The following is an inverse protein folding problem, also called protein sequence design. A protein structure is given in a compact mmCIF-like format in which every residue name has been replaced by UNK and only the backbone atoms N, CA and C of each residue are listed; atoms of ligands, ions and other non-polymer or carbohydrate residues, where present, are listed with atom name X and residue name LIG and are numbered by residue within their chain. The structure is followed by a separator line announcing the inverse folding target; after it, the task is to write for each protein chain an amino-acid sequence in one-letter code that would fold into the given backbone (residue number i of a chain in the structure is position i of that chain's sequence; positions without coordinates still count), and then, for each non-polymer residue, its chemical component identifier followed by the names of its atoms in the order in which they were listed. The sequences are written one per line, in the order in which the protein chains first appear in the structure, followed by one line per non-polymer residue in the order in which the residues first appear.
data_IF_298209715974
#
_entry.id   IF_298209715974
#
_cell.length_a   1.000
_cell.length_b   1.000
_cell.length_c   1.000
_cell.angle_alpha   90.00
_cell.angle_beta   90.00
_cell.angle_gamma   90.00
#
_symmetry.space_group_name_H-M   'P 1'
#
loop_
_entity.id
_entity.type
_entity.pdbx_description
1 polymer ?
#
# COMPACT_ATOMS: atom_id res chain seq x y z
N UNK A 1 25.23 2.41 -29.17
CA UNK A 1 23.83 1.95 -29.19
C UNK A 1 22.42 3.31 -29.01
N UNK A 2 21.28 3.26 -29.78
CA UNK A 2 20.13 4.29 -29.60
C UNK A 2 19.78 4.30 -28.24
N UNK A 3 19.63 5.55 -27.74
CA UNK A 3 19.43 5.20 -26.61
C UNK A 3 17.77 4.82 -26.48
N UNK A 4 17.02 4.88 -27.62
CA UNK A 4 15.43 4.22 -27.59
C UNK A 4 15.67 3.02 -27.28
N UNK A 5 16.62 2.00 -28.13
CA UNK A 5 16.49 0.50 -27.47
C UNK A 5 17.18 0.32 -26.69
N UNK A 6 18.00 0.96 -25.73
CA UNK A 6 18.03 0.90 -24.77
C UNK A 6 17.04 0.84 -23.53
N UNK A 7 16.30 2.22 -24.01
CA UNK A 7 14.87 1.58 -22.80
C UNK A 7 13.96 0.66 -23.91
N UNK A 8 14.09 0.37 -24.71
CA UNK A 8 12.93 -0.88 -25.20
C UNK A 8 13.80 -2.07 -24.59
N UNK A 9 14.80 -2.15 -24.17
CA UNK A 9 15.46 -3.45 -23.50
C UNK A 9 14.90 -3.49 -22.29
N UNK A 10 14.51 -2.22 -21.80
CA UNK A 10 14.09 -1.93 -20.45
C UNK A 10 12.25 -2.74 -20.15
N UNK A 11 11.73 -2.03 -21.30
CA UNK A 11 10.76 -2.05 -21.61
C UNK A 11 10.39 -3.32 -21.76
N UNK A 12 10.86 -4.37 -22.34
CA UNK A 12 10.94 -6.14 -22.51
C UNK A 12 10.98 -6.76 -21.10
N UNK A 13 11.47 -6.12 -20.12
CA UNK A 13 11.54 -7.30 -18.88
C UNK A 13 10.55 -6.48 -18.21
N UNK A 14 10.13 -5.62 -18.40
CA UNK A 14 9.16 -4.49 -17.00
C UNK A 14 7.89 -5.16 -17.85
N UNK A 15 7.69 -5.90 -19.18
CA UNK A 15 6.48 -6.39 -19.47
C UNK A 15 6.49 -7.86 -19.24
N UNK A 16 7.53 -8.53 -19.12
CA UNK A 16 7.49 -9.73 -18.49
C UNK A 16 6.79 -10.10 -17.27
N UNK A 17 7.41 -8.70 -16.50
CA UNK A 17 7.08 -8.93 -14.79
C UNK A 17 5.62 -8.66 -14.65
N UNK A 18 5.09 -7.53 -15.79
CA UNK A 18 4.22 -6.87 -14.81
C UNK A 18 2.77 -8.16 -15.68
N UNK A 19 3.29 -8.76 -17.05
CA UNK A 19 2.54 -9.39 -17.30
C UNK A 19 2.45 -11.14 -16.25
N UNK A 20 3.63 -11.27 -15.72
CA UNK A 20 3.52 -12.62 -14.73
C UNK A 20 2.62 -12.15 -13.47
N UNK A 21 2.82 -10.95 -13.02
CA UNK A 21 2.06 -10.27 -11.82
C UNK A 21 0.52 -10.00 -12.20
N UNK A 22 0.34 -9.68 -13.54
CA UNK A 22 -1.39 -9.67 -13.85
C UNK A 22 -2.16 -10.87 -14.06
N UNK A 23 -1.79 -11.90 -14.18
CA UNK A 23 -1.65 -13.22 -14.41
C UNK A 23 -1.95 -13.68 -12.78
N UNK A 24 -1.26 -13.76 -12.66
CA UNK A 24 -1.15 -14.08 -10.46
C UNK A 24 -2.11 -13.82 -10.37
N UNK A 25 -2.08 -12.21 -10.15
CA UNK A 25 -3.66 -11.58 -9.39
C UNK A 25 -4.84 -11.79 -9.87
N UNK A 26 -5.20 -11.99 -11.49
CA UNK A 26 -6.41 -12.15 -12.14
C UNK A 26 -6.89 -13.89 -11.70
N UNK A 27 -5.48 -14.47 -11.34
CA UNK A 27 -6.15 -15.72 -10.97
C UNK A 27 -6.36 -16.37 -9.36
N UNK A 28 -5.85 -14.92 -8.54
CA UNK A 28 -6.00 -15.08 -7.14
C UNK A 28 -7.87 -14.40 -7.02
N UNK A 29 -7.77 -13.51 -8.31
CA UNK A 29 -9.26 -12.35 -8.19
C UNK A 29 -10.27 -13.26 -8.27
N UNK A 30 -10.24 -14.82 -9.34
CA UNK A 30 -10.45 -15.68 -9.76
C UNK A 30 -11.57 -16.55 -8.74
N UNK A 31 -10.51 -16.17 -7.69
CA UNK A 31 -11.05 -17.28 -7.19
C UNK A 31 -11.94 -17.06 -5.24
N UNK A 32 -12.16 -15.93 -5.40
CA UNK A 32 -13.45 -14.51 -4.98
C UNK A 32 -15.04 -15.28 -5.61
N UNK A 33 -16.06 -15.44 -5.13
CA UNK A 33 -17.43 -15.37 -5.74
C UNK A 33 -17.87 -14.09 -6.30
N UNK A 34 -18.31 -13.75 -7.91
CA UNK A 34 -18.34 -13.53 -8.22
C UNK A 34 -20.01 -12.68 -8.71
N UNK A 35 -20.64 -14.17 -8.29
CA UNK A 35 -21.79 -14.50 -8.82
C UNK A 35 -22.68 -15.10 -7.58
N UNK A 36 -23.86 -14.49 -6.50
CA UNK A 36 -24.28 -15.39 -5.55
C UNK A 36 -23.26 -15.58 -4.57
N UNK A 37 -23.03 -14.38 -3.76
CA UNK A 37 -22.57 -15.04 -2.07
C UNK A 37 -23.59 -14.48 -0.92
N UNK A 38 -24.27 -16.03 -0.70
CA UNK A 38 -25.52 -15.70 -0.07
C UNK A 38 -23.93 -16.18 1.60
N UNK A 39 -24.54 -15.44 2.32
CA UNK A 39 -23.30 -15.10 3.61
C UNK A 39 -24.94 -14.76 4.28
N UNK A 40 -24.94 -16.14 5.60
CA UNK A 40 -25.66 -16.06 6.47
C UNK A 40 -27.17 -16.43 6.18
N UNK A 41 -27.95 -16.91 4.85
CA UNK A 41 -28.95 -16.89 4.63
C UNK A 41 -29.54 -15.65 4.29
N UNK A 42 -29.10 -14.60 4.13
CA UNK A 42 -29.50 -13.54 3.17
C UNK A 42 -28.82 -12.97 1.93
N UNK A 43 -29.89 -12.75 0.44
CA UNK A 43 -29.14 -12.66 -0.81
C UNK A 43 -28.67 -11.27 -0.84
N UNK A 44 -27.67 -11.53 -0.13
CA UNK A 44 -26.46 -10.09 0.24
C UNK A 44 -25.48 -9.58 -0.56
N UNK A 45 -25.50 -10.13 -1.46
CA UNK A 45 -24.67 -9.73 -3.00
C UNK A 45 -24.74 -9.48 -4.37
N UNK A 46 -24.93 -8.77 -4.51
CA UNK A 46 -25.31 -8.04 -6.16
C UNK A 46 -23.79 -7.91 -6.44
N UNK A 47 -23.82 -8.33 -7.99
CA UNK A 47 -22.35 -8.52 -8.63
C UNK A 47 -21.50 -7.31 -8.90
N UNK A 48 -21.90 -5.88 -8.39
CA UNK A 48 -21.61 -4.71 -8.41
C UNK A 48 -21.01 -4.31 -7.19
N UNK A 49 -21.05 -5.12 -6.09
CA UNK A 49 -20.71 -4.82 -4.70
C UNK A 49 -19.90 -6.36 -4.17
N UNK A 50 -19.52 -7.14 -5.40
CA UNK A 50 -18.35 -7.80 -5.08
C UNK A 50 -17.10 -6.99 -5.36
N UNK A 51 -16.08 -7.66 -3.93
CA UNK A 51 -15.02 -7.16 -3.58
C UNK A 51 -13.66 -7.71 -4.60
N UNK A 52 -14.58 -8.01 -6.04
CA UNK A 52 -13.61 -8.94 -6.94
C UNK A 52 -13.57 -7.74 -8.39
N UNK A 53 -14.47 -7.25 -8.54
CA UNK A 53 -14.76 -6.18 -9.40
C UNK A 53 -13.17 -5.29 -10.07
N UNK A 54 -13.01 -4.77 -8.64
CA UNK A 54 -12.08 -3.57 -8.99
C UNK A 54 -10.80 -4.08 -9.25
N UNK A 55 -10.00 -5.29 -8.25
CA UNK A 55 -8.98 -6.24 -9.05
C UNK A 55 -9.48 -6.57 -10.51
N UNK A 56 -10.08 -7.40 -10.54
CA UNK A 56 -10.59 -7.61 -12.27
C UNK A 56 -9.90 -6.54 -13.29
N UNK A 57 -10.71 -5.40 -13.37
CA UNK A 57 -10.43 -4.55 -13.73
C UNK A 57 -8.84 -3.72 -13.65
N UNK A 58 -8.62 -4.05 -12.78
CA UNK A 58 -7.30 -2.95 -12.91
C UNK A 58 -6.15 -4.19 -13.05
N UNK A 59 -6.25 -5.12 -12.82
CA UNK A 59 -5.44 -6.42 -13.03
C UNK A 59 -5.47 -6.80 -14.66
N UNK A 60 -6.54 -7.07 -15.25
CA UNK A 60 -7.25 -7.10 -16.54
C UNK A 60 -6.63 -6.00 -17.57
N UNK A 61 -6.72 -4.38 -17.18
CA UNK A 61 -6.08 -3.49 -18.37
C UNK A 61 -4.95 -3.73 -17.95
N UNK A 62 -4.22 -4.26 -17.11
CA UNK A 62 -2.60 -4.27 -16.76
C UNK A 62 -1.80 -5.23 -17.28
N UNK A 63 -2.61 -5.94 -17.44
CA UNK A 63 -2.22 -7.39 -18.36
C UNK A 63 -2.65 -7.57 -20.06
N UNK A 64 -3.08 -6.40 -20.58
CA UNK A 64 -3.62 -5.89 -21.75
C UNK A 64 -2.24 -4.85 -22.02
N UNK A 65 -2.56 -3.60 -20.98
CA UNK A 65 -0.77 -2.94 -21.61
C UNK A 65 0.73 -3.78 -21.29
N UNK A 66 0.31 -4.84 -20.64
CA UNK A 66 2.11 -5.76 -20.48
C UNK A 66 2.03 -6.11 -21.95
N UNK A 67 0.77 -6.77 -22.13
CA UNK A 67 0.85 -7.64 -23.56
C UNK A 67 1.34 -6.55 -24.92
N UNK A 68 0.91 -5.14 -24.90
CA UNK A 68 1.25 -3.99 -25.68
C UNK A 68 2.87 -3.78 -25.49
N UNK A 69 3.24 -3.50 -24.34
CA UNK A 69 4.23 -3.13 -24.26
C UNK A 69 5.65 -3.98 -24.67
N UNK A 70 5.24 -5.67 -24.45
CA UNK A 70 5.88 -6.73 -24.87
C UNK A 70 6.06 -6.76 -26.49
N UNK A 71 4.82 -6.83 -26.65
CA UNK A 71 4.71 -6.58 -28.90
C UNK A 71 5.77 -5.67 -29.03
N UNK A 72 5.34 -4.41 -28.33
CA UNK A 72 6.52 -3.00 -28.90
C UNK A 72 7.86 -3.04 -28.95
N UNK A 73 7.70 -3.80 -27.51
CA UNK A 73 9.72 -4.18 -27.27
C UNK A 73 10.42 -4.97 -28.37
N UNK A 74 9.74 -6.12 -28.52
CA UNK A 74 9.81 -6.90 -29.56
C UNK A 74 9.74 -6.80 -31.25
N UNK A 75 9.30 -6.12 -31.27
CA UNK A 75 9.16 -5.24 -32.75
C UNK A 75 10.46 -4.54 -32.45
N UNK A 76 10.31 -3.27 -31.82
CA UNK A 76 11.90 -2.50 -31.78
C UNK A 76 12.71 -3.20 -31.26
N UNK A 77 12.95 -4.24 -31.50
CA UNK A 77 14.69 -5.09 -31.47
C UNK A 77 15.05 -4.88 -29.83
N UNK A 78 14.45 -3.82 -28.92
CA UNK A 78 14.50 -4.29 -27.54
C UNK A 78 14.69 -5.82 -26.96
N UNK A 79 14.01 -6.98 -27.17
CA UNK A 79 14.16 -7.60 -26.76
C UNK A 79 16.01 -8.66 -27.30
N UNK A 80 16.42 -8.00 -28.21
CA UNK A 80 17.48 -8.59 -28.54
C UNK A 80 18.49 -7.98 -27.77
N UNK A 81 18.45 -6.99 -27.65
CA UNK A 81 19.23 -6.33 -26.12
C UNK A 81 18.97 -6.47 -25.32
N UNK A 82 17.73 -7.01 -24.59
CA UNK A 82 17.46 -7.42 -23.17
C UNK A 82 18.01 -8.70 -23.22
N UNK A 83 18.28 -9.55 -23.77
CA UNK A 83 19.13 -10.86 -23.98
C UNK A 83 20.59 -10.97 -23.71
N UNK A 84 21.30 -9.93 -24.39
CA UNK A 84 22.50 -9.50 -24.45
C UNK A 84 22.76 -8.87 -23.09
N UNK A 85 23.96 -9.30 -22.42
CA UNK A 85 25.07 -8.88 -21.26
C UNK A 85 24.94 -7.45 -21.32
N UNK A 86 24.37 -6.48 -22.54
CA UNK A 86 24.33 -5.23 -21.86
C UNK A 86 23.29 -4.54 -21.38
N UNK A 87 22.16 -5.30 -21.80
CA UNK A 87 20.87 -4.73 -21.14
C UNK A 87 20.63 -4.83 -19.29
N UNK A 88 21.75 -4.96 -18.66
CA UNK A 88 21.43 -5.42 -17.23
C UNK A 88 22.94 -4.12 -16.84
N UNK A 89 22.40 -3.22 -16.86
CA UNK A 89 23.39 -1.88 -15.86
C UNK A 89 23.06 -2.13 -14.53
N UNK A 90 23.56 -2.71 -13.53
CA UNK A 90 23.44 -2.88 -12.33
C UNK A 90 23.91 -1.84 -11.38
N UNK A 91 23.32 -0.88 -10.74
CA UNK A 91 23.54 0.09 -9.72
C UNK A 91 22.82 -0.83 -8.61
N UNK A 92 23.93 -0.82 -8.04
CA UNK A 92 23.90 -1.45 -6.22
C UNK A 92 23.01 -0.19 -5.79
N UNK A 93 22.99 1.29 -5.89
CA UNK A 93 22.65 2.10 -5.06
C UNK A 93 20.97 1.98 -5.24
N UNK A 94 20.65 1.71 -6.72
CA UNK A 94 19.35 1.11 -7.10
C UNK A 94 18.74 -0.13 -6.29
N UNK A 95 19.30 -0.96 -6.73
CA UNK A 95 19.33 -2.19 -5.84
C UNK A 95 18.56 -2.08 -4.25
N UNK A 96 19.55 -1.24 -3.46
CA UNK A 96 19.58 -0.96 -2.05
C UNK A 96 17.84 -0.38 -2.03
N UNK A 97 18.15 0.79 -2.77
CA UNK A 97 16.69 1.50 -2.68
C UNK A 97 15.47 0.68 -3.19
N UNK A 98 15.11 -0.05 -3.83
CA UNK A 98 14.60 -0.85 -4.10
C UNK A 98 14.25 -2.29 -3.14
N UNK A 99 15.38 -2.73 -2.73
CA UNK A 99 15.14 -3.60 -1.38
C UNK A 99 14.57 -2.90 -0.50
N UNK A 100 15.12 -1.94 -0.13
CA UNK A 100 14.10 -0.93 1.21
C UNK A 100 12.90 -0.53 1.60
N UNK A 101 12.85 -0.15 -0.14
CA UNK A 101 10.94 0.09 -0.41
C UNK A 101 10.13 -1.39 -0.47
N UNK A 102 10.66 -2.61 -1.26
CA UNK A 102 10.21 -3.81 -1.06
C UNK A 102 10.30 -4.76 0.22
N UNK A 103 11.45 -3.86 1.16
CA UNK A 103 11.01 -4.40 2.38
C UNK A 103 9.63 -3.29 3.11
N UNK A 104 9.71 -2.35 3.23
CA UNK A 104 8.60 -1.40 3.72
C UNK A 104 7.11 -1.78 3.22
N UNK A 105 7.44 -2.41 1.72
CA UNK A 105 5.87 -2.85 1.62
C UNK A 105 5.54 -4.00 1.95
N UNK A 106 6.46 -4.96 2.31
CA UNK A 106 6.39 -6.35 2.77
C UNK A 106 5.95 -6.35 4.22
N UNK A 107 6.71 -5.32 5.21
CA UNK A 107 6.03 -5.18 6.52
C UNK A 107 5.07 -4.68 6.35
N UNK A 108 4.38 -3.69 5.74
CA UNK A 108 3.26 -3.07 5.63
C UNK A 108 2.24 -4.14 5.19
N UNK A 109 2.45 -4.86 4.05
CA UNK A 109 1.36 -5.68 3.43
C UNK A 109 0.99 -6.79 4.59
N UNK A 110 2.35 -7.50 5.03
CA UNK A 110 2.08 -8.79 5.49
C UNK A 110 1.95 -8.62 7.43
N UNK A 111 2.79 -6.96 8.07
CA UNK A 111 2.55 -7.38 9.00
C UNK A 111 1.56 -6.55 10.02
N UNK A 112 1.52 -5.27 9.40
CA UNK A 112 0.89 -4.56 10.02
C UNK A 112 -0.36 -4.20 9.85
N UNK A 113 -1.14 -4.45 7.92
CA UNK A 113 -2.36 -4.44 7.45
C UNK A 113 -3.45 -4.98 8.44
N UNK A 114 -3.23 -6.57 8.76
CA UNK A 114 -4.00 -7.11 9.27
C UNK A 114 -4.25 -7.41 10.78
N UNK A 115 -3.13 -6.06 11.25
CA UNK A 115 -3.08 -6.11 12.96
C UNK A 115 -2.91 -4.78 13.69
N UNK A 116 -2.82 -3.81 12.75
CA UNK A 116 -2.91 -2.38 12.93
C UNK A 116 -4.17 -2.15 12.64
N UNK A 117 -4.18 -0.69 12.82
CA UNK A 117 -5.52 0.29 12.56
C UNK A 117 -5.03 0.97 11.22
N UNK A 118 -6.18 0.58 9.88
CA UNK A 118 -5.21 0.71 8.85
C UNK A 118 -4.96 2.36 8.59
N UNK A 119 -5.35 2.99 9.24
CA UNK A 119 -5.19 4.71 9.09
C UNK A 119 -3.85 4.84 10.07
N UNK A 120 -3.75 4.48 10.85
CA UNK A 120 -1.95 4.92 12.09
C UNK A 120 -1.27 4.00 10.87
N UNK A 121 -0.95 2.76 10.09
CA UNK A 121 -0.16 2.29 9.73
C UNK A 121 0.04 2.54 8.42
N UNK A 122 -1.29 3.21 7.46
CA UNK A 122 -1.16 3.65 5.96
C UNK A 122 -0.27 5.19 6.20
N UNK A 123 -0.17 5.76 7.78
CA UNK A 123 -0.23 7.15 7.51
C UNK A 123 1.42 7.01 7.92
N UNK A 124 2.02 5.90 8.56
CA UNK A 124 2.94 5.62 9.13
C UNK A 124 4.10 5.33 7.42
N UNK A 125 3.74 4.46 7.13
CA UNK A 125 4.38 3.85 5.27
C UNK A 125 4.28 5.01 4.63
N UNK A 126 3.00 6.02 4.60
CA UNK A 126 3.28 7.17 3.18
C UNK A 126 3.98 7.65 3.69
N UNK A 127 4.21 8.85 5.63
CA UNK A 127 5.07 9.18 5.56
C UNK A 127 6.83 9.14 5.22
N UNK A 128 6.74 7.54 5.82
CA UNK A 128 8.10 6.87 5.32
C UNK A 128 8.65 6.86 3.78
N UNK A 129 7.34 6.24 2.71
CA UNK A 129 7.99 6.93 1.44
C UNK A 129 8.19 8.06 0.95
N UNK A 130 7.39 8.97 1.60
CA UNK A 130 7.57 10.54 0.78
C UNK A 130 8.94 11.19 1.45
N UNK A 131 8.56 10.65 2.67
CA UNK A 131 9.81 11.76 3.37
C UNK A 131 11.15 10.47 3.13
N UNK A 132 11.64 9.41 3.17
CA UNK A 132 12.46 8.73 3.06
C UNK A 132 12.92 8.39 1.99
N UNK A 133 12.14 8.57 0.73
CA UNK A 133 12.91 8.74 -0.56
C UNK A 133 12.65 9.28 -1.71
N UNK A 134 12.00 11.29 -0.95
CA UNK A 134 11.51 12.40 -2.18
C UNK A 134 12.74 12.47 -2.49
N UNK A 135 13.89 12.98 -1.63
CA UNK A 135 15.30 13.32 -2.19
C UNK A 135 16.46 12.67 -2.37
N UNK A 136 16.02 10.87 -1.78
CA UNK A 136 17.38 9.92 -2.02
C UNK A 136 18.19 9.71 -0.51
N UNK A 137 18.41 10.88 0.21
CA UNK A 137 19.05 11.19 1.28
C UNK A 137 19.50 9.88 2.59
N UNK A 138 20.73 8.94 1.85
CA UNK A 138 20.66 8.24 2.33
C UNK A 138 20.52 7.52 4.17
N UNK A 139 20.72 8.76 5.10
CA UNK A 139 20.29 8.84 6.69
C UNK A 139 18.74 8.38 6.57
N UNK A 140 17.99 9.59 5.81
CA UNK A 140 16.53 9.87 6.32
C UNK A 140 15.93 8.11 5.34
N UNK A 141 16.67 7.63 4.62
CA UNK A 141 16.16 6.34 3.71
C UNK A 141 16.11 5.38 4.73
N UNK A 142 17.16 5.46 5.71
CA UNK A 142 17.33 3.93 6.99
C UNK A 142 16.66 4.19 7.65
N UNK A 143 16.44 5.64 8.45
CA UNK A 143 15.53 5.98 9.70
C UNK A 143 14.27 5.80 9.09
N UNK A 144 13.96 6.08 7.82
CA UNK A 144 12.35 5.89 7.26
C UNK A 144 11.89 4.15 7.41
N UNK A 145 12.75 3.43 7.04
CA UNK A 145 12.70 2.26 6.37
C UNK A 145 12.69 1.44 7.93
N UNK A 146 13.47 2.08 8.97
CA UNK A 146 13.65 1.42 10.55
C UNK A 146 12.32 1.66 11.39
N UNK A 147 11.59 3.01 10.66
CA UNK A 147 10.39 3.24 11.70
C UNK A 147 9.50 2.42 11.13
N UNK A 148 9.21 1.65 9.89
CA UNK A 148 7.81 0.78 9.62
C UNK A 148 8.59 -0.78 10.07
N UNK A 149 10.02 -1.00 10.04
CA UNK A 149 10.10 -2.21 10.46
C UNK A 149 10.03 -2.58 11.84
N UNK A 150 10.24 -1.78 12.62
CA UNK A 150 10.58 -1.87 14.09
C UNK A 150 8.99 -2.53 14.87
N UNK A 151 8.21 -1.30 14.48
CA UNK A 151 6.83 -1.81 15.00
C UNK A 151 6.66 -3.12 13.99
N UNK A 152 6.69 -3.32 13.00
CA UNK A 152 6.35 -4.23 12.23
C UNK A 152 7.23 -6.21 12.54
N UNK A 153 8.18 -5.93 12.84
CA UNK A 153 8.76 -7.14 13.62
C UNK A 153 8.41 -7.13 14.74
N UNK A 154 7.99 -5.79 15.43
CA UNK A 154 7.08 -6.24 17.26
C UNK A 154 5.94 -6.92 16.97
N UNK A 155 4.78 -6.62 15.93
CA UNK A 155 3.73 -6.95 15.88
C UNK A 155 3.63 -8.61 15.16
N UNK A 156 5.31 -8.80 15.04
CA UNK A 156 5.52 -10.71 14.27
C UNK A 156 6.18 -10.97 15.53
N UNK A 157 6.86 -10.46 16.37
CA UNK A 157 7.41 -11.38 17.48
C UNK A 157 6.42 -11.66 18.29
N UNK A 158 5.92 -10.52 18.82
CA UNK A 158 5.09 -10.06 20.47
C UNK A 158 3.91 -11.24 20.19
N UNK A 159 3.04 -10.45 18.98
CA UNK A 159 1.47 -11.08 18.69
C UNK A 159 1.67 -11.90 17.35
N UNK A 160 2.40 -12.84 17.24
CA UNK A 160 2.27 -13.44 16.33
C UNK A 160 1.10 -14.67 15.63
N UNK A 161 0.82 -15.22 16.83
CA UNK A 161 -0.52 -16.12 16.50
C UNK A 161 -1.69 -15.75 16.15
N UNK A 162 -2.37 -16.11 15.16
CA UNK A 162 -3.59 -15.03 14.21
C UNK A 162 -4.65 -14.77 15.44
N UNK A 163 -5.10 -16.03 16.52
CA UNK A 163 -5.77 -15.30 17.49
C UNK A 163 -5.79 -14.28 18.68
N UNK A 164 -4.47 -13.87 18.36
CA UNK A 164 -4.35 -12.56 19.29
C UNK A 164 -4.32 -11.52 18.21
N UNK A 165 -4.46 -11.18 17.14
CA UNK A 165 -4.81 -9.93 16.11
C UNK A 165 -6.01 -9.08 16.16
N UNK A 166 -6.88 -9.66 17.39
CA UNK A 166 -8.05 -8.70 17.33
C UNK A 166 -8.07 -8.23 19.04
N UNK A 167 -7.21 -8.86 19.94
CA UNK A 167 -6.74 -8.10 21.31
C UNK A 167 -5.54 -6.77 21.22
N UNK A 168 -5.89 -6.50 22.69
CA UNK A 168 -6.00 -5.21 22.62
C UNK A 168 -4.68 -4.46 22.10
N UNK A 169 -4.90 -3.29 20.91
CA UNK A 169 -3.98 -1.88 21.21
C UNK A 169 -2.73 -1.53 21.10
N UNK A 170 -1.56 -2.36 21.58
CA UNK A 170 -0.58 -2.43 21.90
C UNK A 170 0.45 -2.08 20.64
N UNK A 171 0.02 -3.15 19.50
CA UNK A 171 0.42 -2.95 18.09
C UNK A 171 0.13 -1.52 17.58
N UNK A 172 -1.11 -0.98 17.88
CA UNK A 172 -1.66 0.53 17.30
C UNK A 172 -1.05 1.26 17.95
N UNK A 173 -0.61 1.21 19.25
CA UNK A 173 0.12 2.39 20.28
C UNK A 173 1.55 2.58 19.75
N UNK A 174 2.05 1.22 19.84
CA UNK A 174 3.41 1.37 18.97
C UNK A 174 3.95 1.87 17.42
N UNK A 175 2.59 1.47 16.61
CA UNK A 175 3.03 2.24 15.51
C UNK A 175 2.60 3.47 15.47
N UNK A 176 1.46 3.80 16.17
CA UNK A 176 1.36 5.42 16.11
C UNK A 176 2.57 6.02 16.72
N UNK A 177 3.20 5.60 17.59
CA UNK A 177 4.54 6.16 18.30
C UNK A 177 5.39 6.97 17.69
N UNK A 178 5.56 5.47 16.55
CA UNK A 178 6.35 5.38 15.46
C UNK A 178 5.89 6.10 14.25
N UNK A 179 5.17 6.54 13.90
CA UNK A 179 4.81 7.55 13.17
C UNK A 179 4.71 9.02 13.74
N UNK A 180 4.42 9.43 14.61
CA UNK A 180 4.96 10.72 15.83
C UNK A 180 6.13 10.81 15.54
N UNK A 181 7.11 9.95 15.79
CA UNK A 181 8.61 9.95 16.49
C UNK A 181 9.12 10.09 14.59
N UNK A 182 8.72 9.47 13.69
CA UNK A 182 8.92 9.66 12.10
C UNK A 182 8.65 11.30 11.91
N UNK A 183 7.62 12.01 11.86
CA UNK A 183 6.75 13.04 11.70
C UNK A 183 7.76 13.76 12.86
N UNK A 184 8.00 13.70 13.45
CA UNK A 184 8.86 14.65 14.30
C UNK A 184 10.30 14.84 13.80
N UNK A 185 10.69 13.80 13.15
CA UNK A 185 12.47 13.22 13.19
C UNK A 185 12.53 14.27 11.86
N UNK A 186 11.19 13.97 10.85
CA UNK A 186 11.06 14.63 9.79
C UNK A 186 11.07 16.27 9.82
N UNK A 187 10.56 16.59 10.66
CA UNK A 187 10.41 18.37 10.56
C UNK A 187 11.72 18.74 11.01
N UNK A 188 12.16 17.97 12.69
CA UNK A 188 13.93 18.20 12.93
C UNK A 188 14.86 18.44 12.09
N UNK A 189 14.59 17.23 11.19
CA UNK A 189 15.48 17.46 10.13
C UNK A 189 15.42 18.43 9.20
N UNK A 190 15.11 18.32 8.82
CA UNK A 190 14.12 19.50 7.48
C UNK A 190 14.33 20.51 8.15
N UNK A 191 13.88 20.85 9.30
CA UNK A 191 14.23 22.83 10.10
C UNK A 191 15.42 22.85 10.17
N UNK A 192 16.48 22.12 10.20
CA UNK A 192 17.58 22.47 10.65
C UNK A 192 18.63 22.32 9.17
N UNK A 193 17.80 21.78 8.27
CA UNK A 193 18.27 21.54 6.64
C UNK A 193 17.80 23.43 5.98
N UNK A 194 17.06 23.91 6.79
CA UNK A 194 16.72 25.03 6.39
C UNK A 194 15.73 25.41 4.79
N UNK A 195 15.62 24.16 4.77
CA UNK A 195 14.89 23.97 3.25
C UNK A 195 13.81 22.97 3.20
N UNK A 196 13.18 23.50 3.55
CA UNK A 196 11.27 22.55 4.13
C UNK A 196 10.96 22.58 2.44
N UNK A 197 11.00 21.64 1.74
CA UNK A 197 10.33 21.40 0.80
C UNK A 197 8.79 21.59 0.89
N UNK A 198 7.82 22.24 -0.30
CA UNK A 198 6.29 22.09 -0.24
C UNK A 198 5.71 20.25 0.09
N UNK A 199 6.36 19.66 -0.48
CA UNK A 199 6.01 18.10 -0.64
C UNK A 199 6.37 17.68 0.96
N UNK A 200 7.33 18.44 1.80
CA UNK A 200 6.94 17.53 2.72
C UNK A 200 6.06 18.30 4.32
N UNK A 201 6.01 19.67 3.59
CA UNK A 201 5.33 20.02 4.73
C UNK A 201 3.36 19.62 4.69
N UNK A 202 3.15 18.96 3.38
CA UNK A 202 1.86 18.40 3.00
C UNK A 202 2.25 17.21 3.29
N UNK A 203 3.10 16.28 3.55
CA UNK A 203 3.07 14.97 3.52
C UNK A 203 2.38 14.29 5.10
N UNK A 204 2.22 15.42 6.21
CA UNK A 204 1.40 14.39 7.51
C UNK A 204 0.02 14.84 7.04
N UNK A 205 -0.57 15.14 6.21
CA UNK A 205 -1.77 15.76 5.91
C UNK A 205 -2.15 15.00 5.12
N UNK A 206 -1.49 14.46 3.83
CA UNK A 206 -1.47 13.79 2.94
C UNK A 206 -1.29 12.13 3.69
N UNK A 207 -0.71 11.64 4.36
CA UNK A 207 -0.41 10.79 4.94
C UNK A 207 -1.74 10.34 5.89
N UNK A 208 -2.51 11.05 6.40
CA UNK A 208 -3.59 11.11 7.44
C UNK A 208 -4.80 11.00 6.72
N UNK A 209 -5.03 12.10 5.87
CA UNK A 209 -6.56 12.26 5.01
C UNK A 209 -6.42 11.40 4.06
N UNK A 210 -5.56 10.57 3.38
CA UNK A 210 -5.54 9.42 2.33
C UNK A 210 -6.19 8.58 3.03
N UNK A 211 -5.82 7.52 3.84
CA UNK A 211 -6.15 6.23 4.43
C UNK A 211 -7.50 7.02 5.30
N UNK A 212 -7.61 7.97 5.63
CA UNK A 212 -8.77 8.37 6.64
C UNK A 212 -10.04 8.30 5.30
N UNK A 213 -9.92 9.08 3.83
CA UNK A 213 -10.60 9.23 3.41
C UNK A 213 -11.37 7.72 2.25
N UNK A 214 -10.43 7.02 2.12
CA UNK A 214 -10.02 5.87 1.54
C UNK A 214 -10.88 4.81 2.57
N UNK A 215 -10.94 4.56 3.94
CA UNK A 215 -10.94 4.22 4.94
C UNK A 215 -13.09 4.33 5.44
N UNK A 216 -13.48 5.72 5.18
CA UNK A 216 -14.33 6.52 5.43
C UNK A 216 -15.33 5.92 4.17
N UNK A 217 -15.14 5.85 2.66
CA UNK A 217 -15.18 5.42 1.84
C UNK A 217 -15.75 3.79 1.68
N UNK A 218 -14.71 3.10 1.59
CA UNK A 218 -15.03 1.43 2.16
C UNK A 218 -15.82 1.09 3.05
N UNK A 219 -16.22 1.52 4.39
CA UNK A 219 -16.41 1.48 5.40
C UNK A 219 -17.91 2.02 5.26
N UNK A 220 -18.44 3.14 5.07
CA UNK A 220 -19.59 4.02 4.66
C UNK A 220 -20.15 3.74 3.56
N UNK A 221 -19.58 3.86 2.35
CA UNK A 221 -19.69 4.02 1.36
C UNK A 221 -20.15 3.08 0.29
N UNK A 222 -19.23 2.17 0.49
CA UNK A 222 -19.17 0.65 -0.52
C UNK A 222 -19.34 -0.46 0.51
N UNK A 223 -19.85 -0.28 2.28
CA UNK A 223 -20.50 -1.32 3.07
C UNK A 223 -19.21 -2.53 2.86
N UNK A 224 -17.79 -2.45 2.57
CA UNK A 224 -17.13 -3.62 2.21
C UNK A 224 -16.23 -4.03 4.01
N UNK A 225 -15.61 -4.17 3.93
CA UNK A 225 -14.79 -4.67 4.86
C UNK A 225 -13.52 -3.82 5.02
N UNK A 226 -13.31 -3.11 6.32
CA UNK A 226 -11.95 -2.49 6.57
C UNK A 226 -11.07 -3.50 7.35
N UNK A 227 -9.46 -3.19 6.57
CA UNK A 227 -8.52 -4.20 7.23
C UNK A 227 -8.87 -3.75 9.34
N UNK A 228 -8.79 -4.52 10.03
CA UNK A 228 -8.33 -4.70 11.65
C UNK A 228 -9.48 -3.65 12.08
N UNK A 229 -11.03 -3.81 11.93
CA UNK A 229 -12.25 -2.96 12.29
C UNK A 229 -11.91 -2.33 14.29
N UNK A 230 -11.14 -3.15 14.68
CA UNK A 230 -11.41 -3.04 16.14
C UNK A 230 -9.85 -2.21 16.21
N UNK A 231 -9.45 -1.60 15.16
CA UNK A 231 -8.06 -0.43 15.31
C UNK A 231 -8.62 0.74 16.26
N UNK A 232 -7.71 0.93 16.88
CA UNK A 232 -7.63 2.02 17.56
C UNK A 232 -8.35 3.42 17.51
N UNK A 233 -8.68 4.02 15.85
CA UNK A 233 -8.98 5.41 15.39
C UNK A 233 -10.15 4.61 14.78
N UNK A 234 -10.45 3.59 13.87
CA UNK A 234 -11.63 2.74 13.20
C UNK A 234 -12.51 3.15 14.25
N UNK A 235 -12.48 2.26 15.32
CA UNK A 235 -13.72 1.98 16.38
C UNK A 235 -13.95 2.79 17.37
N UNK A 236 -13.46 4.10 17.15
CA UNK A 236 -13.56 5.38 17.91
C UNK A 236 -15.01 6.05 16.40
N UNK A 237 -14.21 5.99 14.87
CA UNK A 237 -15.22 6.64 14.12
C UNK A 237 -16.67 5.68 14.00
N UNK A 238 -16.33 4.28 13.85
CA UNK A 238 -17.92 3.39 13.86
C UNK A 238 -18.57 3.76 14.55
N UNK A 239 -18.06 3.65 16.13
CA UNK A 239 -18.86 4.20 17.53
C UNK A 239 -19.54 5.00 17.36
N UNK A 240 -19.44 6.77 16.75
CA UNK A 240 -19.52 8.14 16.30
C UNK A 240 -20.55 7.83 15.43
N UNK A 241 -20.18 6.63 14.06
CA UNK A 241 -21.19 6.73 13.19
C UNK A 241 -22.93 5.98 13.51
N UNK A 242 -22.17 4.69 14.10
CA UNK A 242 -23.56 3.96 14.37
C UNK A 242 -24.39 5.05 15.86
N UNK A 243 -23.70 4.94 16.73
CA UNK A 243 -24.29 5.54 17.77
C UNK A 243 -24.68 7.47 18.02
N UNK A 244 -24.09 7.93 17.35
CA UNK A 244 -24.18 9.64 17.80
C UNK A 244 -25.05 10.42 16.20
N UNK A 245 -24.64 9.77 14.91
CA UNK A 245 -24.94 10.28 14.09
C UNK A 245 -26.31 9.56 12.90
N UNK A 246 -25.96 8.25 13.20
CA UNK A 246 -27.24 7.66 12.46
C UNK A 246 -28.28 7.75 13.14
N UNK A 247 -28.33 7.72 14.70
CA UNK A 247 -29.86 8.20 15.17
C UNK A 247 -30.66 9.33 14.94
N UNK A 248 -29.42 10.21 14.91
CA UNK A 248 -29.66 12.13 14.77
C UNK A 248 -30.44 11.68 12.86
N UNK A 249 -29.85 10.94 11.95
CA UNK A 249 -30.81 11.11 10.63
C UNK A 249 -31.64 10.25 10.36
N UNK A 250 -31.99 8.70 11.39
CA UNK A 250 -33.11 8.00 10.77
C UNK A 250 -34.15 8.82 11.81
N UNK A 251 -33.95 10.01 12.61
CA UNK A 251 -35.03 10.50 13.18
C UNK A 251 -35.55 9.31 14.29
N UNK A 252 -35.02 10.14 15.53
CA UNK A 252 -36.03 9.72 16.97
C UNK A 252 -37.17 9.82 16.81
N UNK A 253 -37.90 8.24 16.63
CA UNK A 253 -39.15 8.10 17.40
C UNK A 253 -38.51 7.65 18.86
#
# INVERSE_FOLDING_TARGET
MDEKTILRARDFWTSIVLFVASLFFLFQTSKIPFFNSASAGVDSAQWYDSAALVPFGIFGILLVLSIVLFVISIRDGGAKVALSAVGLDIDLHEIKRLFSISLILAAYIFALVPRVDFIICSALMITALIWGYHRGFRPVTYIATAAVIVPSLYALIVNFPQSQWGKPHDDDWFTLVSFLALTATMFVVEFRAKKIDRVIKVTPVVAVLCPLILVLAMAFGFRQNVPNRTGLLFSQIEYNYYVNLRPLWQGKK
#
